data_IF_868629360385
#
_entry.id   IF_868629360385
#
_cell.length_a   1.000
_cell.length_b   1.000
_cell.length_c   1.000
_cell.angle_alpha   90.00
_cell.angle_beta   90.00
_cell.angle_gamma   90.00
#
_symmetry.space_group_name_H-M   'P 1'
#
loop_
_entity.id
_entity.type
_entity.pdbx_description
1 polymer ?
#
# COMPACT_ATOMS: atom_id res chain seq x y z
N UNK A 1 3.31 -3.94 -5.06
CA UNK A 1 4.46 -3.27 -5.28
C UNK A 1 4.42 -1.52 -4.35
N UNK A 2 3.03 -1.02 -4.96
CA UNK A 2 2.72 0.08 -4.28
C UNK A 2 3.51 1.28 -4.74
N UNK A 3 4.57 0.75 -6.11
CA UNK A 3 5.31 1.66 -6.62
C UNK A 3 4.09 2.88 -7.59
N UNK A 4 4.30 4.09 -7.05
CA UNK A 4 3.72 5.37 -7.46
C UNK A 4 4.39 6.31 -7.93
N UNK A 5 4.37 7.14 -8.74
CA UNK A 5 4.70 8.56 -9.06
C UNK A 5 3.44 9.04 -10.34
N UNK A 6 3.33 10.52 -10.11
CA UNK A 6 2.13 11.31 -10.75
C UNK A 6 2.15 10.77 -12.29
N UNK A 7 3.39 10.83 -12.66
CA UNK A 7 3.47 10.19 -14.26
C UNK A 7 3.26 9.03 -14.53
N UNK A 8 3.40 7.35 -13.61
CA UNK A 8 2.61 6.08 -13.41
C UNK A 8 1.55 6.38 -13.14
N UNK A 9 0.46 7.48 -12.70
CA UNK A 9 -0.83 7.76 -12.58
C UNK A 9 -1.36 8.01 -13.85
N UNK A 10 -0.46 9.26 -14.45
CA UNK A 10 -1.13 9.62 -15.80
C UNK A 10 -0.78 8.14 -16.63
N UNK A 11 -0.33 7.30 -16.69
CA UNK A 11 0.01 6.59 -17.25
C UNK A 11 -1.19 5.44 -17.29
N UNK A 12 -1.33 4.91 -15.91
CA UNK A 12 -2.55 4.23 -15.72
C UNK A 12 -3.98 4.72 -15.98
N UNK A 13 -3.89 6.22 -15.62
CA UNK A 13 -5.27 6.17 -16.01
C UNK A 13 -5.38 6.41 -17.89
N UNK A 14 -4.79 6.69 -18.40
CA UNK A 14 -4.47 6.35 -20.06
C UNK A 14 -5.27 4.86 -20.47
N UNK A 15 -4.53 4.04 -19.52
CA UNK A 15 -4.82 2.53 -19.83
C UNK A 15 -6.04 2.54 -19.40
N UNK A 16 -7.14 3.39 -18.71
CA UNK A 16 -8.36 3.42 -18.35
C UNK A 16 -8.54 2.77 -16.92
N UNK A 17 -7.66 2.61 -16.25
CA UNK A 17 -8.12 2.65 -14.78
C UNK A 17 -8.31 3.40 -13.32
N UNK A 18 -9.07 3.11 -13.15
CA UNK A 18 -10.16 4.63 -11.89
C UNK A 18 -9.63 3.96 -10.79
N UNK A 19 -8.96 3.89 -10.48
CA UNK A 19 -8.13 4.09 -9.12
C UNK A 19 -6.76 2.87 -9.25
N UNK A 20 -5.60 3.57 -8.41
CA UNK A 20 -4.33 3.05 -7.99
C UNK A 20 -4.04 3.16 -6.38
N UNK A 21 -3.43 1.93 -6.00
CA UNK A 21 -3.05 1.67 -4.20
C UNK A 21 -1.73 2.10 -4.55
N UNK A 22 -1.47 2.96 -3.88
CA UNK A 22 -0.26 3.38 -2.95
C UNK A 22 0.30 3.72 -1.46
N UNK A 23 1.63 3.82 -1.70
CA UNK A 23 2.04 4.20 0.16
C UNK A 23 1.19 5.52 0.54
N UNK A 24 1.26 5.32 2.19
CA UNK A 24 0.80 6.73 2.54
C UNK A 24 1.20 7.25 3.18
N UNK A 25 2.92 7.50 2.45
CA UNK A 25 4.58 8.07 2.59
C UNK A 25 4.06 9.86 4.09
N UNK A 26 4.41 9.62 4.11
CA UNK A 26 4.09 10.95 5.08
C UNK A 26 4.96 12.33 4.91
N UNK A 27 6.38 12.22 4.01
CA UNK A 27 6.47 13.14 3.78
C UNK A 27 6.05 13.48 2.15
N UNK A 28 4.78 12.91 1.50
CA UNK A 28 3.64 13.26 0.22
C UNK A 28 2.89 13.88 1.28
N UNK A 29 2.01 13.08 2.37
CA UNK A 29 0.98 13.62 2.64
C UNK A 29 1.10 14.71 3.69
N UNK A 30 2.19 15.19 4.16
CA UNK A 30 2.38 16.09 5.37
C UNK A 30 1.51 16.07 6.73
N UNK A 31 0.42 17.33 6.88
CA UNK A 31 -0.36 16.75 7.83
C UNK A 31 -1.96 15.76 7.56
N UNK A 32 -1.81 15.80 6.26
CA UNK A 32 -3.26 15.12 5.19
C UNK A 32 -3.04 13.73 6.53
N UNK A 33 -4.29 12.99 6.27
CA UNK A 33 -4.49 12.25 6.70
C UNK A 33 -4.76 10.27 5.58
N UNK A 34 -3.96 9.64 5.90
CA UNK A 34 -3.98 8.58 4.44
C UNK A 34 -5.46 8.62 4.46
N UNK A 35 -6.50 7.91 5.09
CA UNK A 35 -7.95 7.76 5.13
C UNK A 35 -8.71 8.74 4.34
N UNK A 36 -8.46 9.36 3.89
CA UNK A 36 -9.22 10.25 2.75
C UNK A 36 -9.04 9.47 0.85
N UNK A 37 -9.59 9.97 0.00
CA UNK A 37 -9.62 9.26 -1.35
C UNK A 37 -9.00 10.70 -1.63
N UNK A 38 -7.61 10.32 -2.36
CA UNK A 38 -6.74 11.65 -3.40
C UNK A 38 -6.87 11.32 -4.83
N UNK A 39 -6.68 12.30 -5.59
CA UNK A 39 -6.94 12.24 -7.05
C UNK A 39 -5.09 12.21 -7.48
N UNK A 40 -4.89 11.90 -8.48
CA UNK A 40 -3.68 11.48 -8.96
C UNK A 40 -3.28 13.89 -9.68
N UNK A 41 -2.23 14.29 -9.48
CA UNK A 41 -2.19 15.77 -9.85
C UNK A 41 -2.27 15.85 -10.97
N UNK A 42 -1.77 15.16 -12.27
CA UNK A 42 -1.35 14.83 -13.59
C UNK A 42 -2.35 14.31 -14.25
N UNK A 43 -3.68 13.16 -13.19
CA UNK A 43 -4.97 12.57 -14.07
C UNK A 43 -6.21 12.39 -12.90
N UNK A 44 -6.84 14.12 -13.06
CA UNK A 44 -7.71 13.94 -12.04
C UNK A 44 -8.54 13.12 -11.58
N UNK A 45 -9.19 12.35 -12.77
CA UNK A 45 -10.35 11.38 -12.88
C UNK A 45 -10.04 10.26 -12.42
N UNK A 46 -7.97 9.98 -11.87
CA UNK A 46 -8.02 8.76 -11.48
C UNK A 46 -7.71 9.07 -9.88
N UNK A 47 -8.49 8.06 -8.98
CA UNK A 47 -8.15 8.35 -7.47
C UNK A 47 -7.03 7.15 -7.17
N UNK A 48 -6.69 8.22 -5.89
CA UNK A 48 -5.33 7.09 -5.11
C UNK A 48 -6.08 6.60 -3.72
N UNK A 49 -5.78 5.39 -3.57
CA UNK A 49 -6.21 4.67 -2.38
C UNK A 49 -4.70 4.87 -1.58
N UNK A 50 -4.65 5.19 -0.34
CA UNK A 50 -3.25 4.60 0.21
C UNK A 50 -3.25 3.94 1.19
N UNK A 51 -2.01 3.20 1.45
CA UNK A 51 -1.87 2.37 2.50
C UNK A 51 -1.85 2.63 4.26
N UNK A 52 -2.39 2.91 5.35
CA UNK A 52 -2.16 2.48 6.22
C UNK A 52 -0.72 2.39 6.61
N UNK A 53 0.41 3.36 7.05
CA UNK A 53 1.45 2.44 7.44
C UNK A 53 1.14 1.92 8.29
N UNK A 54 1.03 2.52 9.57
CA UNK A 54 0.80 2.26 11.05
C UNK A 54 0.19 0.45 10.91
N UNK A 55 -1.14 0.93 10.81
CA UNK A 55 -2.33 -0.45 10.93
C UNK A 55 -1.54 -1.39 9.94
N UNK A 56 -1.18 -2.00 8.72
CA UNK A 56 -0.61 -2.40 8.10
C UNK A 56 0.81 -3.05 8.27
N UNK A 57 1.70 -2.85 9.09
CA UNK A 57 3.45 -3.14 9.78
C UNK A 57 2.93 -3.31 10.64
N UNK A 58 1.86 -3.17 11.92
CA UNK A 58 1.40 -3.71 12.99
C UNK A 58 0.90 -5.39 12.90
N UNK A 59 0.39 -5.75 11.48
CA UNK A 59 -0.11 -6.83 11.15
C UNK A 59 1.48 -8.12 10.35
N UNK A 60 1.68 -6.96 9.71
CA UNK A 60 2.74 -7.32 8.38
C UNK A 60 4.13 -7.61 9.76
N UNK A 61 4.29 -6.46 9.95
CA UNK A 61 5.74 -6.57 10.64
C UNK A 61 6.04 -6.59 12.14
N UNK A 62 4.98 -6.35 12.87
CA UNK A 62 5.15 -6.20 14.34
C UNK A 62 4.55 -7.73 15.14
N UNK A 63 3.04 -8.16 14.00
CA UNK A 63 2.51 -9.27 15.05
C UNK A 63 2.92 -10.34 15.99
N UNK A 64 4.38 -10.46 15.48
CA UNK A 64 4.65 -11.64 16.30
C UNK A 64 5.99 -11.48 16.81
N UNK A 65 6.35 -9.42 17.47
CA UNK A 65 7.27 -9.15 18.13
C UNK A 65 6.90 -9.18 19.72
N UNK A 66 7.11 -9.87 20.52
CA UNK A 66 7.14 -9.58 21.80
C UNK A 66 7.50 -8.56 22.56
N UNK A 67 8.53 -7.72 21.56
CA UNK A 67 9.05 -6.74 22.67
C UNK A 67 8.16 -5.35 22.04
N UNK A 68 7.06 -5.26 21.23
CA UNK A 68 6.20 -4.35 21.22
C UNK A 68 5.19 -3.83 21.92
N UNK A 69 5.09 -2.68 22.07
CA UNK A 69 4.75 -2.28 23.54
C UNK A 69 2.53 -2.67 22.72
N UNK A 70 2.04 -2.83 21.58
CA UNK A 70 1.23 -3.61 21.44
C UNK A 70 1.10 -4.93 20.63
N UNK A 71 1.88 -5.69 21.54
CA UNK A 71 2.08 -7.45 21.30
C UNK A 71 1.58 -7.43 23.02
N UNK A 72 0.24 -8.74 22.67
CA UNK A 72 -0.15 -9.73 21.52
C UNK A 72 -1.55 -8.84 20.94
N UNK A 73 -1.17 -9.16 19.77
CA UNK A 73 -2.58 -7.90 18.92
C UNK A 73 -3.31 -8.91 18.68
N UNK A 74 -5.08 -8.45 19.22
CA UNK A 74 -5.90 -9.37 19.26
C UNK A 74 -7.04 -8.46 18.26
N UNK A 75 -7.52 -9.25 17.10
CA UNK A 75 -8.64 -8.51 16.23
C UNK A 75 -9.58 -7.84 16.95
N UNK A 76 -10.01 -7.77 18.28
CA UNK A 76 -10.65 -6.92 18.31
C UNK A 76 -10.09 -5.34 18.97
N UNK A 77 -9.12 -5.63 19.89
CA UNK A 77 -8.03 -4.16 19.87
C UNK A 77 -7.53 -3.66 19.07
N UNK A 78 -7.16 -4.36 17.76
CA UNK A 78 -6.66 -3.84 16.45
C UNK A 78 -8.32 -2.83 15.86
N UNK A 79 -9.52 -3.56 16.01
CA UNK A 79 -10.62 -2.83 15.49
C UNK A 79 -11.09 -1.80 16.45
N UNK A 80 -11.07 -1.91 17.84
CA UNK A 80 -10.89 -0.41 18.43
C UNK A 80 -10.02 0.58 18.11
N UNK A 81 -8.87 0.42 18.13
CA UNK A 81 -8.05 1.24 17.10
C UNK A 81 -8.44 2.17 15.52
N UNK A 82 -9.33 1.19 15.19
CA UNK A 82 -9.40 1.49 13.74
C UNK A 82 -11.08 2.62 14.39
N UNK A 83 -11.81 1.70 15.01
CA UNK A 83 -12.69 2.41 15.13
C UNK A 83 -12.87 3.52 16.53
N UNK A 84 -11.25 3.99 17.15
CA UNK A 84 -11.28 5.33 17.15
C UNK A 84 -10.81 6.15 16.88
N UNK A 85 -10.41 6.29 15.43
CA UNK A 85 -10.56 7.12 14.27
C UNK A 85 -11.38 7.85 14.28
N UNK A 86 -11.10 9.78 13.78
CA UNK A 86 -12.32 10.55 13.50
C UNK A 86 -13.42 9.79 12.65
N UNK A 87 -14.93 10.51 12.59
CA UNK A 87 -15.62 9.71 12.52
C UNK A 87 -15.87 10.28 10.44
N UNK A 88 -15.21 11.45 10.06
CA UNK A 88 -15.02 12.27 8.96
C UNK A 88 -13.98 11.25 7.87
N UNK A 89 -13.31 10.16 8.49
CA UNK A 89 -12.10 9.49 7.70
C UNK A 89 -13.23 8.78 7.26
N UNK A 90 -12.61 8.01 5.81
CA UNK A 90 -13.37 7.73 4.49
C UNK A 90 -13.34 6.31 4.48
N UNK A 91 -12.04 6.31 4.42
CA UNK A 91 -11.73 4.51 4.32
C UNK A 91 -9.97 4.50 4.82
N UNK A 92 -9.82 3.07 5.23
CA UNK A 92 -8.44 2.88 5.81
C UNK A 92 -7.97 1.75 4.68
N UNK A 93 -7.01 2.31 4.33
CA UNK A 93 -6.13 1.01 3.49
C UNK A 93 -5.43 0.27 4.23
N UNK A 94 -6.06 -1.09 4.30
CA UNK A 94 -4.31 -2.04 4.82
C UNK A 94 -4.00 -3.24 3.81
N UNK A 95 -2.95 -2.39 3.79
CA UNK A 95 -2.28 -3.49 2.77
C UNK A 95 -0.65 -4.30 2.87
N UNK A 96 -0.45 -5.85 2.88
CA UNK A 96 0.70 -6.41 3.19
C UNK A 96 0.86 -7.26 2.16
N UNK A 97 1.56 -7.98 2.11
CA UNK A 97 2.38 -9.27 1.42
C UNK A 97 1.53 -10.59 1.75
N UNK A 98 1.06 -11.06 0.91
CA UNK A 98 0.54 -12.51 1.31
C UNK A 98 1.58 -13.46 2.12
N UNK A 99 2.92 -13.14 2.35
CA UNK A 99 3.62 -13.61 3.07
C UNK A 99 4.24 -13.22 4.66
N UNK A 100 3.30 -12.50 4.96
CA UNK A 100 2.84 -12.11 6.11
C UNK A 100 2.00 -12.78 6.64
N UNK A 101 1.29 -13.85 5.98
CA UNK A 101 0.34 -14.97 6.26
C UNK A 101 1.09 -16.16 6.34
N UNK A 102 2.23 -16.71 7.54
CA UNK A 102 2.95 -17.84 7.39
C UNK A 102 4.35 -18.22 6.97
N UNK A 103 4.78 -16.98 7.04
CA UNK A 103 6.50 -16.72 6.15
C UNK A 103 6.78 -16.02 7.07
N UNK A 104 6.33 -14.82 7.25
CA UNK A 104 6.75 -13.62 7.59
C UNK A 104 6.19 -13.71 9.39
N UNK A 105 5.51 -14.04 9.37
CA UNK A 105 4.62 -14.13 10.33
C UNK A 105 4.66 -15.75 10.67
N UNK A 106 4.35 -16.78 11.33
CA UNK A 106 4.70 -18.09 11.53
C UNK A 106 3.03 -18.27 12.03
N UNK A 107 2.77 -19.53 11.33
CA UNK A 107 1.67 -20.22 11.49
C UNK A 107 1.22 -20.36 13.19
N UNK A 108 2.05 -20.07 14.14
CA UNK A 108 2.29 -20.72 15.46
C UNK A 108 2.27 -19.15 16.43
N UNK A 109 2.26 -17.86 15.63
CA UNK A 109 1.78 -16.72 16.28
C UNK A 109 0.09 -16.19 16.24
N UNK A 110 -0.21 -17.72 15.73
CA UNK A 110 -2.00 -17.33 15.42
C UNK A 110 -2.58 -16.67 14.51
N UNK A 111 -1.74 -15.73 13.69
CA UNK A 111 -2.29 -14.88 12.81
C UNK A 111 -3.38 -15.08 12.19
N UNK A 112 -3.47 -16.41 11.95
CA UNK A 112 -4.75 -16.67 11.04
C UNK A 112 -5.66 -17.05 11.62
N UNK A 113 -5.61 -17.31 13.03
CA UNK A 113 -7.22 -17.15 13.71
C UNK A 113 -7.06 -15.66 14.09
N UNK A 114 -6.51 -14.52 14.26
CA UNK A 114 -6.77 -13.22 14.07
C UNK A 114 -7.42 -12.63 12.79
N UNK A 115 -7.19 -13.18 11.59
CA UNK A 115 -7.87 -12.97 10.50
C UNK A 115 -9.08 -13.58 10.30
N UNK A 116 -9.43 -15.11 11.08
CA UNK A 116 -10.90 -15.46 10.80
C UNK A 116 -11.68 -14.54 12.05
N UNK A 117 -11.29 -13.72 13.13
CA UNK A 117 -11.42 -13.05 13.82
C UNK A 117 -12.50 -11.74 12.95
N UNK A 118 -11.47 -10.94 12.40
CA UNK A 118 -11.75 -10.09 11.95
C UNK A 118 -12.66 -8.93 10.91
N UNK A 119 -13.67 -10.19 10.56
CA UNK A 119 -14.74 -9.59 10.00
C UNK A 119 -15.79 -9.86 10.76
N UNK A 120 -15.88 -10.66 11.92
CA UNK A 120 -16.46 -10.17 12.63
C UNK A 120 -16.85 -9.47 14.25
N UNK A 121 -15.26 -8.73 14.01
CA UNK A 121 -14.79 -8.14 15.40
C UNK A 121 -15.34 -6.75 14.47
N UNK A 122 -14.59 -6.72 13.16
CA UNK A 122 -15.13 -5.51 12.22
C UNK A 122 -16.76 -4.50 12.22
N UNK A 123 -17.50 -6.29 11.92
CA UNK A 123 -18.81 -5.61 12.43
C UNK A 123 -19.75 -5.48 13.20
N UNK A 124 -19.14 -5.65 14.63
CA UNK A 124 -19.30 -5.50 16.11
C UNK A 124 -19.09 -3.80 16.18
N UNK A 125 -18.43 -2.80 15.27
CA UNK A 125 -18.03 -1.44 15.59
C UNK A 125 -18.26 -0.71 14.18
N UNK A 126 -19.25 -1.43 13.30
CA UNK A 126 -20.10 -0.63 12.74
C UNK A 126 -18.62 -0.52 10.95
N UNK A 127 -18.07 -1.14 11.09
CA UNK A 127 -16.62 -1.05 10.24
C UNK A 127 -17.37 -2.16 8.79
N UNK A 128 -17.02 -1.83 7.35
CA UNK A 128 -17.31 -2.51 6.22
C UNK A 128 -16.58 -2.24 5.58
N UNK A 129 -16.04 -4.10 4.55
CA UNK A 129 -15.74 -4.18 4.10
C UNK A 129 -15.97 -3.51 2.53
N UNK A 130 -14.94 -2.96 1.92
CA UNK A 130 -15.28 -2.71 0.50
C UNK A 130 -14.41 -2.73 -0.64
N UNK A 131 -14.79 -3.12 -1.62
CA UNK A 131 -13.61 -3.30 -3.14
C UNK A 131 -12.94 -1.55 -3.45
N UNK A 132 -11.94 -1.85 -4.17
CA UNK A 132 -11.31 -0.46 -4.26
C UNK A 132 -12.34 0.38 -5.60
N UNK A 133 -13.86 -0.39 -6.21
CA UNK A 133 -14.27 0.00 -7.27
C UNK A 133 -15.67 0.43 -6.61
N UNK A 134 -16.19 0.04 -5.84
CA UNK A 134 -17.26 0.14 -4.67
C UNK A 134 -16.49 1.93 -3.96
N UNK A 135 -15.86 1.73 -3.56
CA UNK A 135 -14.93 2.48 -2.94
C UNK A 135 -14.52 3.98 -3.85
N UNK A 136 -14.27 4.04 -5.15
CA UNK A 136 -14.27 4.69 -6.57
C UNK A 136 -16.00 5.22 -6.50
N UNK A 137 -16.48 4.46 -6.27
CA UNK A 137 -18.17 4.85 -6.80
C UNK A 137 -18.66 5.76 -5.84
N UNK A 138 -18.29 5.01 -4.83
CA UNK A 138 -18.99 5.72 -3.64
C UNK A 138 -18.57 6.90 -2.95
N UNK A 139 -17.41 6.72 -2.88
CA UNK A 139 -16.74 8.09 -2.35
C UNK A 139 -15.91 9.21 -3.19
N UNK A 140 -15.75 10.30 -2.88
CA UNK A 140 -15.39 11.69 -3.21
C UNK A 140 -14.10 11.95 -3.09
N UNK A 141 -12.90 12.12 -3.78
CA UNK A 141 -11.69 12.68 -3.37
C UNK A 141 -11.68 14.28 -2.90
N UNK A 142 -10.61 14.27 -1.93
CA UNK A 142 -11.12 15.49 -1.27
C UNK A 142 -10.12 16.40 -1.74
N UNK A 143 -8.95 15.65 -1.87
CA UNK A 143 -8.30 17.07 -3.01
C UNK A 143 -6.82 15.81 -3.53
N UNK A 144 -6.31 16.56 -4.12
CA UNK A 144 -5.18 16.05 -5.43
C UNK A 144 -3.45 15.57 -4.62
N UNK A 145 -3.09 14.61 -4.75
CA UNK A 145 -1.76 14.24 -4.58
C UNK A 145 -0.85 14.71 -4.85
N UNK A 146 0.37 15.33 -5.09
CA UNK A 146 1.15 15.94 -5.80
C UNK A 146 2.46 15.05 -5.10
N UNK A 147 2.97 13.91 -6.35
CA UNK A 147 3.79 12.90 -5.95
C UNK A 147 4.76 12.85 -7.10
N UNK A 148 5.51 13.89 -7.22
CA UNK A 148 6.75 13.93 -8.16
C UNK A 148 8.03 12.57 -8.94
N UNK A 149 8.09 12.45 -7.76
CA UNK A 149 9.15 11.59 -6.91
C UNK A 149 8.14 9.86 -6.71
N UNK A 150 9.38 9.28 -7.67
CA UNK A 150 8.41 7.33 -6.94
C UNK A 150 8.29 7.15 -5.79
N UNK A 151 7.17 6.75 -4.80
CA UNK A 151 6.31 6.18 -3.79
C UNK A 151 6.96 4.92 -3.82
N UNK A 152 7.46 3.94 -2.78
CA UNK A 152 7.45 2.20 -2.78
C UNK A 152 7.04 1.97 -1.33
N UNK A 153 6.61 0.67 -1.29
CA UNK A 153 6.03 0.31 0.35
C UNK A 153 7.78 0.19 1.61
N UNK A 154 9.01 0.17 0.20
CA UNK A 154 9.99 -0.44 0.82
C UNK A 154 10.66 0.34 1.58
N UNK A 155 11.11 -0.08 2.65
CA UNK A 155 12.09 0.81 3.86
C UNK A 155 11.42 1.70 4.68
N UNK A 156 12.10 2.32 5.24
CA UNK A 156 11.58 3.82 6.13
C UNK A 156 11.79 5.29 4.87
N UNK A 157 12.11 5.25 4.28
CA UNK A 157 11.98 6.08 3.27
C UNK A 157 11.29 5.91 1.97
N UNK A 158 10.64 5.21 2.14
CA UNK A 158 9.45 5.08 1.25
C UNK A 158 9.58 5.47 -0.25
N UNK A 159 10.76 5.18 -0.84
CA UNK A 159 10.91 5.53 -2.28
C UNK A 159 11.40 4.52 -2.81
N UNK A 160 12.27 4.54 -4.01
CA UNK A 160 12.99 3.67 -4.36
C UNK A 160 14.92 3.78 -4.41
N UNK A 161 14.89 4.40 -3.39
CA UNK A 161 16.61 4.10 -3.53
C UNK A 161 16.92 3.08 -3.08
N UNK A 162 16.11 1.87 -2.07
CA UNK A 162 16.62 0.40 -2.19
C UNK A 162 17.32 -0.05 -3.45
N UNK A 163 16.72 0.14 -4.57
CA UNK A 163 16.96 -0.15 -5.94
C UNK A 163 17.59 0.90 -6.73
N UNK A 164 17.71 1.98 -6.44
CA UNK A 164 18.22 2.95 -7.51
C UNK A 164 19.06 3.77 -7.09
N UNK A 165 18.98 4.08 -5.50
CA UNK A 165 20.05 4.83 -4.34
C UNK A 165 21.44 4.96 -5.10
N UNK A 166 22.02 4.52 -5.58
CA UNK A 166 23.66 4.59 -5.58
C UNK A 166 23.83 4.43 -7.29
N UNK A 167 24.78 5.13 -7.68
CA UNK A 167 25.05 4.62 -9.15
C UNK A 167 25.37 3.59 -9.46
N UNK A 168 26.06 2.21 -9.12
CA UNK A 168 25.94 0.69 -9.20
C UNK A 168 24.85 0.39 -9.53
N UNK A 169 23.94 0.66 -8.53
CA UNK A 169 22.64 0.10 -9.01
C UNK A 169 21.95 0.56 -10.15
N UNK A 170 21.80 1.72 -10.46
CA UNK A 170 21.48 2.57 -12.20
C UNK A 170 22.01 2.21 -13.07
N UNK A 171 23.29 1.96 -13.19
CA UNK A 171 24.27 1.51 -14.04
C UNK A 171 23.49 0.31 -14.72
N UNK A 172 23.27 -0.85 -13.42
CA UNK A 172 22.84 -2.05 -13.02
C UNK A 172 21.56 -2.00 -13.97
N UNK A 173 20.34 -1.30 -13.48
CA UNK A 173 19.44 -1.08 -14.18
C UNK A 173 19.50 -0.81 -15.36
N UNK A 174 20.19 0.00 -15.57
CA UNK A 174 20.14 0.90 -17.14
C UNK A 174 20.46 -0.34 -18.32
N UNK A 175 21.98 -1.07 -17.89
CA UNK A 175 22.36 -1.94 -18.32
C UNK A 175 21.23 -3.44 -18.60
N UNK A 176 20.60 -3.67 -17.79
CA UNK A 176 19.37 -4.87 -18.13
C UNK A 176 18.60 -4.22 -18.89
N UNK A 177 17.65 -3.01 -18.75
CA UNK A 177 16.97 -2.76 -19.78
C UNK A 177 17.55 -2.45 -21.18
N UNK A 178 19.18 -1.97 -21.53
CA UNK A 178 19.33 -1.89 -22.38
C UNK A 178 19.26 -2.89 -23.64
N UNK A 179 19.21 -4.11 -22.77
CA UNK A 179 18.95 -5.36 -23.83
C UNK A 179 17.73 -5.86 -23.65
N UNK A 180 16.84 -5.34 -23.10
CA UNK A 180 15.12 -6.12 -23.21
C UNK A 180 15.14 -6.24 -24.51
N UNK A 181 15.25 -5.44 -25.35
CA UNK A 181 14.67 -5.13 -26.60
C UNK A 181 15.10 -6.26 -26.99
N UNK A 182 16.50 -6.46 -27.08
CA UNK A 182 17.62 -7.62 -28.05
C UNK A 182 17.08 -8.95 -27.72
N UNK A 183 16.16 -9.42 -25.96
CA UNK A 183 16.23 -10.65 -25.55
C UNK A 183 14.80 -10.18 -26.35
N UNK A 184 13.41 -9.71 -26.72
CA UNK A 184 12.27 -9.91 -26.91
C UNK A 184 12.59 -10.29 -28.58
N UNK A 185 13.37 -9.85 -29.35
CA UNK A 185 13.61 -9.80 -30.54
C UNK A 185 14.38 -10.96 -30.82
N UNK A 186 15.00 -12.00 -30.02
CA UNK A 186 15.87 -13.08 -29.94
C UNK A 186 15.17 -14.64 -30.13
N UNK A 187 13.76 -14.55 -29.46
CA UNK A 187 12.62 -15.73 -29.96
C UNK A 187 13.40 -17.25 -29.61
N UNK A 188 14.21 -17.32 -28.57
CA UNK A 188 15.00 -18.16 -28.32
C UNK A 188 14.59 -18.51 -27.10
N UNK A 189 13.46 -19.92 -26.79
CA UNK A 189 12.76 -19.83 -25.70
C UNK A 189 13.90 -20.35 -24.37
N UNK A 190 14.96 -20.26 -24.44
CA UNK A 190 16.22 -20.40 -23.45
C UNK A 190 16.24 -19.22 -22.60
N UNK A 191 15.75 -17.98 -23.37
CA UNK A 191 15.82 -16.75 -23.15
C UNK A 191 14.92 -16.05 -22.58
#
# INVERSE_FOLDING_TARGET
SLIYSDDIGLLASQMGFKAMLTEGAKHVLGWKSPHYIYNCALAPKLKLLLRDIKLSDDISLRFNNSEWEGYPLFADTYMDEIAALPDEEQVIGIFMNLSALGIDQPLSSNILEFLKAFPACAKQRGITFSTPSEICMKLKSISSLDVPDTLSWMDEERDVSTWLGNPMQREAFNKLYSVADRVRIARDPRI
#
